data_IF_825048154359
#
_entry.id   IF_825048154359
#
_cell.length_a   1.000
_cell.length_b   1.000
_cell.length_c   1.000
_cell.angle_alpha   90.00
_cell.angle_beta   90.00
_cell.angle_gamma   90.00
#
_symmetry.space_group_name_H-M   'P 1'
#
loop_
_entity.id
_entity.type
_entity.pdbx_description
1 polymer ?
#
# COMPACT_ATOMS: atom_id res chain seq x y z
N UNK A 1 -34.12 -26.41 -11.64
CA UNK A 1 -33.15 -25.43 -11.09
C UNK A 1 -32.95 -24.49 -11.66
N UNK A 2 -33.38 -23.40 -11.26
CA UNK A 2 -33.22 -21.51 -12.46
C UNK A 2 -31.96 -21.09 -11.85
N UNK A 3 -31.16 -21.19 -13.28
CA UNK A 3 -29.75 -20.35 -13.25
C UNK A 3 -30.23 -18.95 -12.73
N UNK A 4 -29.68 -18.38 -11.44
CA UNK A 4 -29.72 -17.22 -11.63
C UNK A 4 -29.60 -16.21 -12.68
N UNK A 5 -30.18 -15.70 -13.47
CA UNK A 5 -30.12 -14.61 -14.68
C UNK A 5 -29.66 -13.22 -13.69
N UNK A 6 -28.14 -13.05 -13.44
CA UNK A 6 -27.23 -12.35 -13.34
C UNK A 6 -26.80 -11.57 -14.27
N UNK A 7 -27.22 -12.25 -15.44
CA UNK A 7 -25.83 -11.73 -16.28
C UNK A 7 -26.12 -10.59 -17.37
N UNK A 8 -27.56 -9.80 -16.49
CA UNK A 8 -27.96 -8.44 -17.10
C UNK A 8 -28.30 -7.64 -16.12
N UNK A 9 -27.21 -7.49 -15.35
CA UNK A 9 -27.47 -6.07 -14.35
C UNK A 9 -26.89 -4.91 -14.99
N UNK A 10 -27.76 -3.92 -15.72
CA UNK A 10 -26.97 -3.02 -15.75
C UNK A 10 -26.11 -2.42 -15.09
N UNK A 11 -25.18 -1.98 -15.58
CA UNK A 11 -23.92 -1.76 -14.15
C UNK A 11 -24.47 -0.49 -13.56
N UNK A 12 -24.23 -0.05 -12.36
CA UNK A 12 -24.72 0.81 -11.60
C UNK A 12 -23.88 1.71 -12.05
N UNK A 13 -24.24 2.90 -12.14
CA UNK A 13 -23.65 4.04 -12.91
C UNK A 13 -21.89 4.17 -12.02
N UNK A 14 -20.99 3.81 -12.39
CA UNK A 14 -19.98 4.10 -11.63
C UNK A 14 -19.28 5.31 -11.66
N UNK A 15 -19.26 5.93 -10.26
CA UNK A 15 -19.18 7.40 -9.78
C UNK A 15 -17.87 7.48 -9.80
N UNK A 16 -17.57 8.73 -10.41
CA UNK A 16 -15.79 9.48 -10.70
C UNK A 16 -15.39 9.19 -9.51
N UNK A 17 -16.08 8.84 -8.17
CA UNK A 17 -15.25 8.52 -6.95
C UNK A 17 -14.90 7.37 -7.00
N UNK A 18 -15.14 6.59 -7.49
CA UNK A 18 -14.76 5.43 -7.16
C UNK A 18 -13.04 5.19 -7.99
N UNK A 19 -13.63 5.71 -9.06
CA UNK A 19 -12.14 5.82 -10.26
C UNK A 19 -10.94 6.74 -9.21
N UNK A 20 -11.27 7.95 -8.81
CA UNK A 20 -10.45 8.82 -8.17
C UNK A 20 -9.57 8.17 -6.70
N UNK A 21 -10.76 7.05 -6.05
CA UNK A 21 -9.95 6.60 -4.93
C UNK A 21 -8.95 5.75 -5.60
N UNK A 22 -9.22 4.95 -6.36
CA UNK A 22 -8.24 4.18 -6.97
C UNK A 22 -6.90 4.63 -7.64
N UNK A 23 -7.19 6.09 -8.32
CA UNK A 23 -6.54 6.57 -8.06
C UNK A 23 -5.45 7.76 -7.10
N UNK A 24 -5.36 7.83 -6.26
CA UNK A 24 -5.53 7.76 -5.19
C UNK A 24 -4.84 7.02 -4.13
N UNK A 25 -5.13 5.86 -4.44
CA UNK A 25 -4.38 4.49 -3.35
C UNK A 25 -3.61 4.18 -4.46
N UNK A 26 -3.06 4.48 -5.60
CA UNK A 26 -2.06 3.74 -6.84
C UNK A 26 -0.92 4.88 -6.46
N UNK A 27 -1.32 6.30 -6.59
CA UNK A 27 -0.08 7.29 -6.39
C UNK A 27 0.35 7.19 -4.96
N UNK A 28 -0.61 7.05 -3.70
CA UNK A 28 0.19 6.95 -2.18
C UNK A 28 1.13 5.80 -2.13
N UNK A 29 0.54 4.88 -2.79
CA UNK A 29 1.49 3.33 -2.95
C UNK A 29 2.92 3.85 -3.60
N UNK A 30 2.96 4.41 -5.03
CA UNK A 30 4.08 4.81 -5.31
C UNK A 30 5.18 5.63 -4.70
N UNK A 31 4.04 6.67 -4.22
CA UNK A 31 4.83 7.94 -3.18
C UNK A 31 5.75 7.48 -1.86
N UNK A 32 5.01 6.27 -1.17
CA UNK A 32 5.08 5.14 -0.12
C UNK A 32 6.82 4.53 -0.79
N UNK A 33 6.92 3.95 -1.93
CA UNK A 33 7.71 3.03 -2.30
C UNK A 33 9.02 3.89 -2.47
N UNK A 34 8.77 4.69 -3.14
CA UNK A 34 9.56 6.24 -3.27
C UNK A 34 10.25 6.40 -2.21
N UNK A 35 9.71 6.72 -0.94
CA UNK A 35 10.00 6.91 0.03
C UNK A 35 10.97 5.61 1.22
N UNK A 36 10.29 4.88 0.67
CA UNK A 36 11.28 3.68 1.31
C UNK A 36 12.71 3.85 0.25
N UNK A 37 12.60 3.71 -1.07
CA UNK A 37 13.84 3.38 -1.15
C UNK A 37 14.64 4.18 -0.86
N UNK A 38 14.44 5.86 -0.75
CA UNK A 38 15.26 7.37 -0.31
C UNK A 38 15.68 6.91 1.47
N UNK A 39 14.64 6.31 1.94
CA UNK A 39 14.80 6.09 2.99
C UNK A 39 16.14 5.44 3.52
N UNK A 40 15.77 3.84 2.85
CA UNK A 40 16.81 3.08 2.83
C UNK A 40 18.50 3.17 2.52
N UNK A 41 18.39 3.57 1.33
CA UNK A 41 19.66 4.44 0.88
C UNK A 41 20.49 5.43 1.85
N UNK A 42 19.37 6.48 2.25
CA UNK A 42 19.80 7.32 3.50
C UNK A 42 20.34 7.01 4.63
N UNK A 43 19.53 5.89 4.98
CA UNK A 43 20.27 5.05 6.50
C UNK A 43 21.03 4.04 5.76
N UNK A 44 21.41 3.14 5.35
CA UNK A 44 22.49 2.84 4.83
C UNK A 44 23.84 2.82 4.67
N UNK A 45 23.39 4.82 4.16
CA UNK A 45 25.12 5.60 4.05
C UNK A 45 25.99 5.61 5.01
N UNK A 46 25.59 4.87 6.27
CA UNK A 46 26.61 4.28 7.29
C UNK A 46 27.22 3.22 6.99
N UNK A 47 27.32 2.41 5.99
CA UNK A 47 27.99 1.11 5.73
C UNK A 47 29.26 1.98 4.65
N UNK A 48 28.72 3.35 3.89
CA UNK A 48 30.58 4.03 3.26
C UNK A 48 30.64 4.67 4.65
N UNK A 49 30.46 5.05 5.55
CA UNK A 49 30.87 5.74 6.24
C UNK A 49 29.85 6.32 7.53
N UNK A 50 30.28 6.45 8.63
CA UNK A 50 29.52 7.31 9.88
C UNK A 50 29.14 8.74 9.95
N UNK A 51 30.73 9.31 9.14
CA UNK A 51 30.51 10.63 8.79
C UNK A 51 29.59 10.80 7.88
N UNK A 52 29.43 10.15 6.63
CA UNK A 52 28.48 10.75 6.09
C UNK A 52 26.83 10.51 6.43
N UNK A 53 26.35 9.69 7.25
CA UNK A 53 25.52 9.47 7.98
C UNK A 53 24.99 10.72 8.64
N UNK A 54 26.15 11.10 9.57
CA UNK A 54 26.08 11.96 10.02
C UNK A 54 25.50 13.75 9.57
N UNK A 55 26.46 13.92 8.58
CA UNK A 55 26.48 14.50 7.64
C UNK A 55 24.85 14.94 6.78
N UNK A 56 23.99 13.78 6.68
CA UNK A 56 23.18 13.72 6.07
C UNK A 56 21.92 13.95 7.46
N UNK A 57 22.26 13.28 8.55
CA UNK A 57 21.28 13.63 9.44
C UNK A 57 21.25 15.33 9.76
N UNK A 58 21.98 16.01 10.05
CA UNK A 58 23.04 16.97 10.06
C UNK A 58 22.08 18.23 8.76
N UNK A 59 22.02 17.90 7.86
CA UNK A 59 21.24 18.38 6.69
C UNK A 59 19.54 18.17 7.33
N UNK A 60 19.24 17.23 7.44
CA UNK A 60 18.10 17.18 7.38
C UNK A 60 17.55 17.86 8.94
N UNK A 61 18.39 18.02 9.97
CA UNK A 61 17.96 18.52 10.88
C UNK A 61 17.73 20.23 10.59
N UNK A 62 18.90 20.95 10.22
CA UNK A 62 19.04 22.45 9.88
C UNK A 62 18.10 22.19 8.61
N UNK A 63 17.62 22.06 8.05
CA UNK A 63 16.60 21.87 6.65
C UNK A 63 14.83 21.93 7.60
N UNK A 64 14.83 21.13 8.78
CA UNK A 64 14.10 20.61 9.42
C UNK A 64 12.54 20.03 8.46
N UNK A 65 13.63 19.36 7.56
CA UNK A 65 13.29 18.53 6.93
C UNK A 65 12.33 17.14 7.65
N UNK A 66 12.66 16.84 8.37
CA UNK A 66 12.52 15.85 9.42
C UNK A 66 11.29 15.86 10.16
N UNK A 67 11.07 17.55 10.61
CA UNK A 67 10.06 17.92 11.03
C UNK A 67 8.82 17.93 10.32
N UNK A 68 9.34 18.45 9.06
CA UNK A 68 8.03 18.92 8.62
C UNK A 68 7.52 17.08 7.54
N UNK A 69 8.55 16.49 7.07
CA UNK A 69 8.48 15.60 6.41
C UNK A 69 7.99 14.40 7.23
N UNK A 70 7.95 14.06 8.40
CA UNK A 70 7.50 13.00 8.94
C UNK A 70 5.95 13.08 9.03
N UNK A 71 5.92 14.12 10.00
CA UNK A 71 3.64 14.06 9.62
C UNK A 71 3.29 14.44 8.30
N UNK A 72 3.69 14.58 6.95
CA UNK A 72 3.24 14.48 5.64
C UNK A 72 3.02 12.48 5.51
N UNK A 73 4.22 12.42 5.40
CA UNK A 73 4.79 10.88 5.01
C UNK A 73 3.87 10.27 6.23
N UNK A 74 3.58 9.93 7.52
CA UNK A 74 2.35 9.62 7.98
C UNK A 74 1.47 9.74 7.60
N UNK A 75 0.98 10.92 6.96
CA UNK A 75 -0.90 11.50 6.62
C UNK A 75 -0.90 10.19 5.53
N UNK A 76 0.59 10.47 4.71
CA UNK A 76 0.45 9.60 3.27
C UNK A 76 0.06 8.25 3.30
N UNK A 77 0.70 7.61 4.34
CA UNK A 77 0.61 6.59 4.96
C UNK A 77 -0.36 6.38 5.33
N UNK A 78 -1.79 6.78 6.42
CA UNK A 78 -2.62 6.77 7.00
C UNK A 78 -3.53 6.44 5.91
N UNK A 79 -3.44 7.76 5.01
CA UNK A 79 -4.49 7.56 3.73
C UNK A 79 -4.43 6.64 2.81
N UNK A 80 -2.63 5.78 2.67
CA UNK A 80 -3.04 4.88 1.67
C UNK A 80 -3.71 3.40 2.72
N UNK A 81 -3.21 3.59 3.97
CA UNK A 81 -3.56 2.23 4.68
C UNK A 81 -5.13 2.41 4.71
N UNK A 82 -6.16 3.55 4.72
CA UNK A 82 -7.53 3.82 4.83
C UNK A 82 -7.87 3.00 3.47
N UNK A 83 -7.29 3.04 2.30
CA UNK A 83 -8.04 3.05 0.71
C UNK A 83 -7.66 1.92 0.55
N UNK A 84 -6.69 1.23 1.34
CA UNK A 84 -5.93 -0.33 0.58
C UNK A 84 -6.83 -1.29 1.79
N UNK A 85 -7.27 -0.79 2.77
CA UNK A 85 -7.92 -1.68 3.87
C UNK A 85 -9.49 -2.25 3.29
N UNK A 86 -9.88 -1.19 2.05
CA UNK A 86 -11.32 -1.36 1.26
C UNK A 86 -11.27 -3.06 0.71
N UNK A 87 -9.84 -2.88 0.04
CA UNK A 87 -9.38 -4.48 -0.19
C UNK A 87 -9.01 -5.17 0.24
N UNK A 88 -8.95 -4.85 1.37
CA UNK A 88 -8.68 -6.46 2.67
C UNK A 88 -9.86 -7.29 3.18
N UNK A 89 -10.06 -8.30 2.95
CA UNK A 89 -10.99 -9.31 3.51
C UNK A 89 -11.30 -9.20 4.50
N UNK A 90 -11.54 -8.63 5.80
CA UNK A 90 -11.66 -8.71 7.18
C UNK A 90 -12.61 -9.54 7.77
N UNK A 91 -13.67 -9.66 6.83
CA UNK A 91 -14.38 -11.31 7.73
C UNK A 91 -13.80 -12.48 7.16
N UNK A 92 -14.33 -12.83 8.55
CA UNK A 92 -13.03 -14.25 8.25
C UNK A 92 -14.09 -15.96 7.17
N UNK A 93 -15.03 -15.64 6.61
CA UNK A 93 -15.76 -15.98 6.05
C UNK A 93 -15.01 -16.20 4.55
N UNK A 94 -14.87 -14.94 4.11
CA UNK A 94 -14.02 -13.99 3.64
C UNK A 94 -12.56 -14.43 3.06
N UNK A 95 -12.11 -14.63 4.16
CA UNK A 95 -10.71 -14.79 4.55
C UNK A 95 -10.72 -16.11 4.52
N UNK A 96 -11.28 -17.17 4.72
CA UNK A 96 -11.31 -18.59 4.52
C UNK A 96 -11.31 -19.34 2.89
N UNK A 97 -12.62 -18.27 1.99
CA UNK A 97 -12.78 -18.60 0.85
C UNK A 97 -11.54 -18.17 0.00
N UNK A 98 -10.83 -16.85 0.49
CA UNK A 98 -9.61 -15.92 -0.29
C UNK A 98 -8.30 -17.22 -0.34
N UNK A 99 -8.04 -17.90 1.17
CA UNK A 99 -7.20 -18.76 1.20
C UNK A 99 -7.40 -20.27 0.63
N UNK A 100 -8.45 -20.89 0.62
CA UNK A 100 -9.09 -22.00 -0.26
C UNK A 100 -8.75 -22.03 -1.64
N UNK A 101 -8.72 -20.52 -1.99
CA UNK A 101 -9.02 -20.28 -3.69
C UNK A 101 -7.46 -20.16 -4.09
N UNK A 102 -6.39 -19.70 -2.93
CA UNK A 102 -4.88 -19.39 -3.32
C UNK A 102 -4.10 -21.04 -3.24
N UNK A 103 -4.47 -21.67 -2.38
CA UNK A 103 -4.47 -23.12 -2.39
C UNK A 103 -4.48 -23.85 -3.09
N UNK A 104 -6.07 -23.76 -3.86
CA UNK A 104 -6.48 -24.32 -5.17
C UNK A 104 -5.83 -23.70 -6.42
N UNK A 105 -5.41 -22.46 -6.54
CA UNK A 105 -4.83 -22.25 -7.65
C UNK A 105 -3.04 -22.37 -7.77
N UNK A 106 -2.63 -22.55 -6.67
CA UNK A 106 -1.00 -22.12 -6.60
C UNK A 106 -0.06 -21.68 -7.37
N UNK A 107 -1.32 -20.14 -7.51
CA UNK A 107 -0.88 -19.33 -8.13
C UNK A 107 -0.01 -18.43 -7.26
N UNK A 108 1.75 -17.70 -8.11
CA UNK A 108 2.20 -17.26 -6.99
C UNK A 108 1.66 -15.86 -6.76
N UNK A 109 0.92 -15.24 -7.42
CA UNK A 109 1.33 -13.89 -7.93
C UNK A 109 -0.70 -13.60 -6.85
N UNK A 110 -1.28 -13.97 -6.49
CA UNK A 110 -2.09 -14.70 -5.44
C UNK A 110 -1.93 -15.13 -4.16
N UNK A 111 -0.39 -15.97 -4.04
CA UNK A 111 -0.07 -16.02 -2.36
C UNK A 111 0.78 -14.13 -2.63
N UNK A 112 1.58 -13.96 -3.22
CA UNK A 112 2.16 -12.57 -2.79
C UNK A 112 0.97 -11.76 -2.48
N UNK A 113 -0.18 -11.25 -3.09
CA UNK A 113 -1.15 -10.87 -2.80
C UNK A 113 -2.31 -10.71 -0.99
N UNK A 114 -1.89 -12.60 -0.85
CA UNK A 114 -2.05 -12.88 0.48
C UNK A 114 -0.43 -12.03 1.47
N UNK A 115 0.27 -12.28 1.13
CA UNK A 115 1.78 -11.62 1.87
C UNK A 115 1.13 -9.90 1.66
N UNK A 116 1.25 -9.26 1.01
CA UNK A 116 0.67 -7.49 1.01
C UNK A 116 -0.49 -7.63 2.06
N UNK A 117 -1.76 -8.48 1.97
CA UNK A 117 -2.44 -7.97 3.03
C UNK A 117 -2.37 -8.45 4.46
N UNK A 118 -1.55 -9.25 4.34
CA UNK A 118 -0.71 -9.88 6.11
C UNK A 118 -0.13 -8.69 6.37
N UNK A 119 1.42 -8.40 5.76
CA UNK A 119 1.85 -7.56 5.95
C UNK A 119 2.20 -5.69 6.28
N UNK A 120 0.50 -5.20 5.22
CA UNK A 120 0.04 -3.80 5.59
C UNK A 120 -0.69 -3.44 6.69
#
# INVERSE_FOLDING_TARGET
MSVPSTATHAGLPVGRLAAWLDWVQMLTGAALVLFMWCHLMLVSSVLISPKVMNALAWFFEVTYMAQVGGPLIFLAFLVHFVLAARKIPFATSQQRVMLANAKRMRHTDTWLWVVQAVTA
#
